data_IF_802262607172
#
_entry.id   IF_802262607172
#
_cell.length_a   1.000
_cell.length_b   1.000
_cell.length_c   1.000
_cell.angle_alpha   90.00
_cell.angle_beta   90.00
_cell.angle_gamma   90.00
#
_symmetry.space_group_name_H-M   'P 1'
#
loop_
_entity.id
_entity.type
_entity.pdbx_description
1 polymer ?
#
# COMPACT_ATOMS: atom_id res chain seq x y z
N UNK A 1 -10.14 5.03 -15.54
CA UNK A 1 -11.16 3.84 -14.91
C UNK A 1 -10.38 3.60 -13.57
N UNK A 2 -9.45 3.56 -13.25
CA UNK A 2 -8.66 3.16 -11.63
C UNK A 2 -9.62 3.89 -10.37
N UNK A 3 -8.98 5.12 -11.01
CA UNK A 3 -9.79 6.65 -9.97
C UNK A 3 -11.00 6.46 -9.72
N UNK A 4 -12.19 6.17 -10.78
CA UNK A 4 -13.22 5.62 -10.58
C UNK A 4 -13.76 4.79 -9.38
N UNK A 5 -12.78 3.46 -9.59
CA UNK A 5 -12.88 2.34 -8.87
C UNK A 5 -12.14 2.41 -7.49
N UNK A 6 -11.24 3.51 -6.93
CA UNK A 6 -10.76 3.88 -5.87
C UNK A 6 -11.61 4.71 -5.65
N UNK A 7 -12.50 5.47 -5.97
CA UNK A 7 -13.57 6.60 -5.64
C UNK A 7 -14.34 5.56 -4.98
N UNK A 8 -14.95 4.96 -5.70
CA UNK A 8 -15.98 3.96 -4.91
C UNK A 8 -15.68 3.06 -4.03
N UNK A 9 -14.44 2.43 -3.62
CA UNK A 9 -14.24 1.93 -2.73
C UNK A 9 -13.68 2.46 -1.44
N UNK A 10 -13.73 3.83 -1.63
CA UNK A 10 -13.17 4.98 -0.47
C UNK A 10 -14.94 4.97 0.05
N UNK A 11 -16.09 5.18 -0.82
CA UNK A 11 -17.43 5.37 -0.39
C UNK A 11 -17.98 4.36 0.73
N UNK A 12 -17.31 3.17 -0.48
CA UNK A 12 -17.85 1.62 -0.05
C UNK A 12 -17.16 1.07 1.04
N UNK A 13 -15.95 1.38 1.45
CA UNK A 13 -15.24 1.09 2.29
C UNK A 13 -15.02 -0.38 2.40
N UNK A 14 -14.64 -0.89 0.70
CA UNK A 14 -15.25 -2.48 0.59
C UNK A 14 -13.49 -3.26 0.70
N UNK A 15 -13.34 -3.57 1.92
CA UNK A 15 -12.23 -3.93 2.60
C UNK A 15 -11.34 -5.30 1.58
N UNK A 16 -12.99 -6.16 1.20
CA UNK A 16 -11.95 -7.54 0.72
C UNK A 16 -11.55 -6.79 -0.99
N UNK A 17 -12.27 -5.82 -1.41
CA UNK A 17 -11.60 -5.49 -2.67
C UNK A 17 -10.05 -4.68 -2.55
N UNK A 18 -10.15 -3.88 -1.61
CA UNK A 18 -8.93 -2.96 -0.95
C UNK A 18 -7.71 -4.17 -1.20
N UNK A 19 -8.35 -5.23 -0.32
CA UNK A 19 -7.06 -6.26 -0.27
C UNK A 19 -6.48 -6.94 -1.95
N UNK A 20 -7.16 -6.83 -2.41
CA UNK A 20 -7.09 -7.74 -4.08
C UNK A 20 -6.27 -6.45 -4.67
N UNK A 21 -6.91 -5.26 -4.47
CA UNK A 21 -6.59 -4.64 -5.31
C UNK A 21 -4.26 -4.28 -5.08
N UNK A 22 -4.77 -3.94 -3.36
CA UNK A 22 -3.23 -4.34 -2.96
C UNK A 22 -2.44 -4.96 -3.36
N UNK A 23 -2.48 -6.13 -3.40
CA UNK A 23 -2.20 -7.59 -3.70
C UNK A 23 -1.47 -7.82 -5.32
N UNK A 24 -2.63 -7.20 -5.94
CA UNK A 24 -2.45 -7.30 -7.91
C UNK A 24 -1.26 -5.97 -7.50
N UNK A 25 -1.38 -4.65 -7.08
CA UNK A 25 -0.38 -4.03 -7.47
C UNK A 25 1.06 -4.15 -6.75
N UNK A 26 1.27 -4.68 -6.09
CA UNK A 26 2.18 -5.15 -5.07
C UNK A 26 3.37 -6.20 -6.17
N UNK A 27 2.27 -7.06 -7.05
CA UNK A 27 2.75 -8.25 -7.94
C UNK A 27 3.04 -7.53 -9.31
N UNK A 28 2.36 -6.08 -9.56
CA UNK A 28 2.64 -5.24 -10.63
C UNK A 28 4.40 -4.94 -10.67
N UNK A 29 4.03 -4.15 -9.35
CA UNK A 29 5.43 -3.66 -8.99
C UNK A 29 6.72 -4.24 -10.07
N UNK A 30 6.51 -5.86 -9.59
CA UNK A 30 7.52 -6.86 -9.49
C UNK A 30 8.21 -6.33 -11.27
N UNK A 31 7.20 -5.97 -12.16
CA UNK A 31 7.58 -5.79 -13.35
C UNK A 31 7.72 -3.99 -13.59
N UNK A 32 9.38 -3.89 -13.83
CA UNK A 32 9.93 -2.91 -14.03
C UNK A 32 8.89 -1.54 -15.11
N UNK A 33 8.00 -2.14 -15.90
CA UNK A 33 7.98 -0.76 -16.74
C UNK A 33 6.62 -0.71 -16.46
N UNK A 34 5.57 -1.95 -15.21
CA UNK A 34 4.88 -1.74 -14.91
C UNK A 34 4.36 -0.33 -13.54
N UNK A 35 5.99 -0.94 -13.16
CA UNK A 35 5.77 0.27 -11.86
C UNK A 35 6.41 1.50 -11.83
N UNK A 36 6.93 1.82 -13.40
CA UNK A 36 6.55 3.06 -13.95
C UNK A 36 5.20 3.79 -14.46
N UNK A 37 4.64 2.80 -14.96
CA UNK A 37 3.14 3.26 -15.18
C UNK A 37 2.45 3.17 -13.52
N UNK A 38 2.68 2.32 -12.27
CA UNK A 38 1.68 2.59 -11.45
C UNK A 38 2.29 3.70 -10.66
N UNK A 39 3.49 4.88 -11.05
CA UNK A 39 3.80 5.73 -10.00
C UNK A 39 3.26 6.75 -10.58
N UNK A 40 2.82 6.91 -11.84
CA UNK A 40 2.06 7.94 -13.13
C UNK A 40 1.00 7.78 -12.78
N UNK A 41 0.19 6.63 -12.19
CA UNK A 41 -1.26 5.79 -12.52
C UNK A 41 -1.72 5.86 -11.07
N UNK A 42 -0.95 5.79 -10.01
CA UNK A 42 -1.43 6.04 -8.89
C UNK A 42 -2.53 6.75 -8.08
N UNK A 43 -3.56 6.51 -7.64
CA UNK A 43 -4.51 7.33 -6.91
C UNK A 43 -4.14 8.14 -6.00
N UNK A 44 -4.16 9.28 -5.79
CA UNK A 44 -4.20 10.13 -3.81
C UNK A 44 -4.60 9.50 -3.56
N UNK A 45 -6.02 8.99 -3.28
CA UNK A 45 -6.44 8.32 -2.22
C UNK A 45 -6.02 6.95 -1.47
N UNK A 46 -4.72 6.73 -2.28
CA UNK A 46 -3.79 5.19 -2.02
C UNK A 46 -2.38 5.50 -1.17
N UNK A 47 -2.33 7.33 -1.97
CA UNK A 47 -1.33 7.53 -0.96
C UNK A 47 -1.58 8.07 0.07
N UNK A 48 -2.29 9.16 0.32
CA UNK A 48 -2.87 10.05 1.37
C UNK A 48 -2.97 9.09 2.74
N UNK A 49 -3.22 7.67 2.54
CA UNK A 49 -3.28 7.33 3.74
C UNK A 49 -5.13 6.81 3.67
N UNK A 50 -5.65 7.86 2.95
CA UNK A 50 -7.50 7.58 2.91
C UNK A 50 -8.07 5.89 3.91
N UNK A 51 -7.09 5.48 2.96
CA UNK A 51 -7.35 3.94 3.34
C UNK A 51 -6.85 3.84 5.28
N UNK A 52 -6.34 4.14 5.56
CA UNK A 52 -5.96 3.83 7.05
C UNK A 52 -6.30 3.24 7.87
N UNK A 53 -7.40 3.93 8.30
CA UNK A 53 -8.86 3.26 9.13
C UNK A 53 -9.43 2.31 8.87
N UNK A 54 -9.43 1.77 7.16
CA UNK A 54 -10.09 0.78 6.66
C UNK A 54 -9.03 -0.42 7.08
N UNK A 55 -7.78 -0.19 6.81
CA UNK A 55 -6.42 -0.52 6.83
C UNK A 55 -5.89 -0.98 8.37
N UNK A 56 -6.40 -0.43 9.12
CA UNK A 56 -5.96 -0.61 10.73
C UNK A 56 -6.41 -1.85 11.47
N UNK A 57 -7.25 -2.36 11.42
CA UNK A 57 -6.87 -4.20 11.80
C UNK A 57 -6.60 -4.74 10.70
N UNK A 58 -6.17 -4.63 9.93
CA UNK A 58 -5.51 -5.65 8.66
C UNK A 58 -3.75 -4.92 8.30
N UNK A 59 -2.93 -5.46 9.27
CA UNK A 59 -1.55 -5.29 9.87
C UNK A 59 -0.81 -5.72 8.07
N UNK A 60 -1.23 -7.12 7.75
CA UNK A 60 -0.79 -8.07 6.18
C UNK A 60 -1.58 -7.03 5.21
N UNK A 61 -2.14 -6.16 4.81
CA UNK A 61 -2.58 -5.62 3.69
C UNK A 61 -2.18 -4.21 3.90
N UNK A 62 -1.49 -3.80 5.18
CA UNK A 62 -0.75 -2.10 5.53
C UNK A 62 0.61 -2.44 4.82
N UNK A 63 1.09 -3.75 5.12
CA UNK A 63 2.27 -4.40 4.79
C UNK A 63 2.61 -4.23 3.65
N UNK A 64 1.69 -4.87 2.97
CA UNK A 64 1.58 -4.91 0.80
C UNK A 64 1.85 -3.65 0.41
N UNK A 65 0.48 -2.87 1.76
CA UNK A 65 0.79 -1.33 0.75
C UNK A 65 2.16 -0.02 0.94
N UNK A 66 2.43 -0.80 2.20
CA UNK A 66 4.30 -0.10 2.77
C UNK A 66 5.20 -0.48 1.55
N UNK A 67 5.06 -1.78 1.10
CA UNK A 67 6.15 -2.55 0.49
C UNK A 67 5.77 -2.05 -0.93
N UNK A 68 4.82 -1.55 -1.54
CA UNK A 68 4.01 -1.22 -2.70
C UNK A 68 4.90 0.49 -2.64
N UNK A 69 4.36 1.15 -1.78
CA UNK A 69 4.78 2.46 -2.15
C UNK A 69 6.39 2.44 -1.65
N UNK A 70 7.17 1.61 -1.30
CA UNK A 70 8.66 1.27 -0.94
C UNK A 70 9.23 1.13 -2.77
N UNK A 71 8.77 0.28 -3.41
CA UNK A 71 9.37 -0.13 -4.63
C UNK A 71 9.23 0.85 -5.37
N UNK A 72 7.73 1.90 -5.39
CA UNK A 72 7.82 3.03 -6.27
C UNK A 72 8.72 3.86 -5.43
N UNK A 73 9.05 4.08 -4.68
CA UNK A 73 10.06 5.31 -3.61
C UNK A 73 11.17 5.19 -4.27
N UNK A 74 12.18 4.20 -4.44
CA UNK A 74 13.37 4.16 -5.39
C UNK A 74 14.63 4.84 -3.83
N UNK A 75 14.30 4.96 -2.81
CA UNK A 75 15.32 4.90 -2.19
C UNK A 75 15.00 3.87 -1.10
N UNK A 76 16.06 3.61 -0.07
CA UNK A 76 16.32 2.82 0.60
C UNK A 76 15.50 3.33 1.67
N UNK A 77 14.79 2.51 2.25
CA UNK A 77 14.52 2.64 3.68
C UNK A 77 14.27 1.23 4.59
N UNK A 78 15.33 0.78 5.55
CA UNK A 78 15.22 -0.41 6.34
C UNK A 78 14.23 -0.32 6.57
N UNK A 79 13.79 -1.51 7.07
CA UNK A 79 12.50 -2.44 7.48
C UNK A 79 12.85 -2.35 9.05
N UNK A 80 13.99 -1.91 9.93
CA UNK A 80 14.70 -1.91 11.34
C UNK A 80 13.99 -1.46 11.83
N UNK A 81 12.67 -0.96 12.19
CA UNK A 81 11.56 -0.39 13.26
C UNK A 81 10.87 -0.93 14.13
N UNK A 82 10.72 -2.32 14.00
CA UNK A 82 10.08 -3.00 14.63
C UNK A 82 10.83 -3.24 16.37
N UNK A 83 10.10 -2.56 17.00
CA UNK A 83 9.95 -2.25 18.29
C UNK A 83 10.36 -3.40 19.30
N UNK A 84 11.64 -3.58 19.90
CA UNK A 84 12.06 -4.05 21.21
C UNK A 84 12.29 -3.27 22.10
N UNK A 85 11.56 -2.96 22.80
CA UNK A 85 11.82 -2.76 24.24
C UNK A 85 11.91 -4.03 25.25
N UNK A 86 13.30 -3.86 24.78
CA UNK A 86 13.61 -5.40 25.89
C UNK A 86 15.05 -5.04 27.11
N UNK A 87 15.03 -4.51 27.72
CA UNK A 87 15.49 -4.49 29.43
C UNK A 87 16.96 -5.17 29.60
N UNK A 88 17.82 -4.78 29.88
CA UNK A 88 18.91 -4.95 30.95
C UNK A 88 19.10 -6.19 31.56
N UNK A 89 19.95 -6.57 31.89
CA UNK A 89 20.70 -6.52 33.27
C UNK A 89 22.38 -5.40 32.12
#
# INVERSE_FOLDING_TARGET
>A
VLSNMVNQLVEQQTVRLLKHVVRCFLRLSDNARAREALRQCLPEPLRDATFSSVLRDDAATKRCLAQLLLALSDQVVDPSQQSQSNLLP
#
